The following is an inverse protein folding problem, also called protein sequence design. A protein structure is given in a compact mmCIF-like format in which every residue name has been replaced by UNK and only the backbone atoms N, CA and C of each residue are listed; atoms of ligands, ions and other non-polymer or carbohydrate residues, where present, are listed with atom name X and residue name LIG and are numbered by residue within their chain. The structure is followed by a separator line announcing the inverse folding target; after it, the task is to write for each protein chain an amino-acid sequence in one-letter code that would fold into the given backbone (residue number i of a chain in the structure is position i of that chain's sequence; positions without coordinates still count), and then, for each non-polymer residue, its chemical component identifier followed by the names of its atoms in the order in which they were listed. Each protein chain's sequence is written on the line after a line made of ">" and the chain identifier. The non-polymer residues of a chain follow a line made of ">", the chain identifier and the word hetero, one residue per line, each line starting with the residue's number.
data_IF_824802853468
#
_entry.id   IF_824802853468
#
_cell.length_a   1.000
_cell.length_b   1.000
_cell.length_c   1.000
_cell.angle_alpha   90.00
_cell.angle_beta   90.00
_cell.angle_gamma   90.00
#
_symmetry.space_group_name_H-M   'P 1'
#
loop_
_entity.id
_entity.type
_entity.pdbx_description
1 polymer ?
#
# COMPACT_ATOMS: atom_id res chain seq x y z
N UNK A 1 -18.52 8.32 31.21
CA UNK A 1 -18.38 7.80 30.05
C UNK A 1 -18.55 9.00 28.81
N UNK A 2 -18.53 8.63 27.48
CA UNK A 2 -18.02 7.90 26.78
C UNK A 2 -16.94 8.33 26.05
N UNK A 3 -15.74 7.35 25.02
CA UNK A 3 -15.42 7.21 24.13
C UNK A 3 -14.36 6.15 24.00
N UNK A 4 -12.91 6.10 24.84
CA UNK A 4 -12.21 5.10 25.41
C UNK A 4 -12.75 3.76 25.49
N UNK A 5 -13.70 3.66 25.96
CA UNK A 5 -14.28 2.28 26.30
C UNK A 5 -14.79 1.52 25.94
N UNK A 6 -15.30 1.99 24.33
CA UNK A 6 -15.38 1.39 23.47
C UNK A 6 -14.27 1.09 22.01
N UNK A 7 -13.77 1.55 21.79
CA UNK A 7 -12.37 1.48 21.39
C UNK A 7 -11.74 0.52 22.28
N UNK A 8 -11.28 0.40 23.46
CA UNK A 8 -10.55 -0.74 24.50
C UNK A 8 -11.31 -2.32 24.11
N UNK A 9 -13.15 -2.08 23.61
CA UNK A 9 -13.89 -3.34 23.20
C UNK A 9 -13.42 -4.05 21.80
N UNK A 10 -13.21 -2.69 21.02
CA UNK A 10 -12.72 -3.29 19.77
C UNK A 10 -11.64 -4.09 19.54
N UNK A 11 -10.62 -3.80 20.34
CA UNK A 11 -9.10 -4.15 20.78
C UNK A 11 -9.30 -5.99 21.38
N UNK A 12 -10.24 -5.60 22.25
CA UNK A 12 -10.61 -6.93 23.31
C UNK A 12 -11.42 -8.12 22.61
N UNK A 13 -12.12 -8.14 21.94
CA UNK A 13 -12.92 -9.10 21.27
C UNK A 13 -12.68 -9.67 19.72
N UNK A 14 -11.31 -9.42 20.19
CA UNK A 14 -10.31 -10.17 18.52
C UNK A 14 -9.58 -11.01 18.89
N UNK A 15 -9.56 -11.81 20.21
CA UNK A 15 -8.99 -13.06 20.44
C UNK A 15 -9.91 -14.20 20.22
N UNK A 16 -9.98 -14.26 19.03
CA UNK A 16 -10.50 -15.54 18.19
C UNK A 16 -10.30 -15.75 16.56
N UNK A 17 -9.03 -16.15 16.77
CA UNK A 17 -9.09 -17.21 15.35
C UNK A 17 -9.73 -16.64 13.78
N UNK A 18 -9.97 -15.11 13.50
CA UNK A 18 -9.73 -14.85 12.79
C UNK A 18 -9.54 -13.02 12.53
N UNK A 19 -8.85 -13.25 11.71
CA UNK A 19 -8.32 -11.83 11.58
C UNK A 19 -9.11 -10.24 11.41
N UNK A 20 -8.62 -9.04 11.94
CA UNK A 20 -9.46 -7.83 11.80
C UNK A 20 -9.97 -7.90 10.53
N UNK A 21 -11.51 -7.63 10.60
CA UNK A 21 -12.33 -7.18 9.41
C UNK A 21 -13.08 -5.69 9.62
N UNK A 22 -13.09 -5.19 9.23
CA UNK A 22 -13.46 -3.63 9.16
C UNK A 22 -14.90 -3.94 8.46
N UNK A 23 -15.73 -3.39 9.32
CA UNK A 23 -17.14 -2.81 9.10
C UNK A 23 -17.10 -1.60 8.22
N UNK A 24 -16.30 -0.48 8.10
CA UNK A 24 -16.09 0.49 7.27
C UNK A 24 -15.18 1.80 7.15
N UNK A 25 -15.20 2.28 6.57
CA UNK A 25 -14.18 2.76 6.19
C UNK A 25 -13.56 3.57 6.86
N UNK A 26 -14.28 4.32 8.41
CA UNK A 26 -13.79 4.39 9.70
C UNK A 26 -13.29 3.82 10.38
N UNK A 27 -13.69 2.63 10.90
CA UNK A 27 -12.93 1.18 11.15
C UNK A 27 -11.65 1.00 10.73
N UNK A 28 -11.43 1.02 8.74
CA UNK A 28 -10.27 0.58 9.01
C UNK A 28 -9.01 1.75 9.11
N UNK A 29 -9.70 3.20 8.87
CA UNK A 29 -8.85 4.19 8.86
C UNK A 29 -8.28 4.32 10.45
N UNK A 30 -9.39 4.27 11.23
CA UNK A 30 -8.81 3.99 12.72
C UNK A 30 -8.23 3.47 13.29
N UNK A 31 -7.84 1.55 12.38
CA UNK A 31 -6.93 0.72 12.88
C UNK A 31 -5.54 1.36 12.20
N UNK A 32 -5.50 1.58 10.72
CA UNK A 32 -4.52 1.97 10.15
C UNK A 32 -3.60 3.15 11.02
N UNK A 33 -4.58 4.21 11.55
CA UNK A 33 -4.04 5.25 12.08
C UNK A 33 -3.55 4.87 13.63
N UNK A 34 -3.95 4.21 14.25
CA UNK A 34 -3.44 3.51 15.41
C UNK A 34 -2.33 2.31 15.10
N UNK A 35 -2.35 2.01 14.13
CA UNK A 35 -0.82 1.33 13.40
C UNK A 35 0.20 2.23 13.13
N UNK A 36 -0.10 2.97 12.79
CA UNK A 36 1.10 4.32 11.87
C UNK A 36 1.70 5.34 12.64
N UNK A 37 0.88 5.66 14.19
CA UNK A 37 1.02 6.08 15.15
C UNK A 37 2.33 5.37 16.14
N UNK A 38 2.61 4.50 15.94
CA UNK A 38 2.97 3.82 16.92
C UNK A 38 4.13 2.74 16.54
N UNK A 39 4.36 3.03 14.81
CA UNK A 39 5.44 2.55 14.11
C UNK A 39 6.86 3.14 15.23
N UNK A 40 7.34 4.67 15.49
CA UNK A 40 7.97 4.82 16.05
C UNK A 40 8.84 3.88 17.41
N UNK A 41 8.42 3.19 17.92
CA UNK A 41 8.54 1.99 19.14
C UNK A 41 9.77 0.88 18.74
N UNK A 42 10.78 1.83 18.89
CA UNK A 42 12.36 0.84 18.90
C UNK A 42 12.28 -0.22 19.84
N UNK A 43 12.12 -1.53 19.32
CA UNK A 43 12.25 -2.23 20.46
C UNK A 43 14.09 -2.49 20.97
N UNK A 44 13.83 -3.08 22.32
CA UNK A 44 15.40 -3.05 23.03
C UNK A 44 16.17 -3.80 22.83
N UNK A 45 16.13 -4.27 21.13
CA UNK A 45 17.05 -4.67 20.48
C UNK A 45 17.62 -4.11 19.22
N UNK A 46 17.54 -2.88 18.96
CA UNK A 46 17.21 -2.34 17.46
C UNK A 46 16.88 -1.86 16.05
N UNK A 47 15.62 -3.27 16.06
CA UNK A 47 14.78 -3.98 14.91
C UNK A 47 13.44 -3.78 15.28
N UNK A 48 13.15 -2.48 14.04
CA UNK A 48 12.34 -1.53 13.61
C UNK A 48 10.80 -2.65 13.34
N UNK A 49 10.17 -2.91 14.60
CA UNK A 49 8.48 -3.59 14.54
C UNK A 49 7.72 -2.74 13.75
N UNK A 50 7.91 -3.04 12.27
CA UNK A 50 7.38 -2.77 11.09
C UNK A 50 5.73 -3.24 10.38
N UNK A 51 5.12 -4.06 11.45
CA UNK A 51 3.94 -4.90 12.39
C UNK A 51 3.54 -4.01 13.22
N UNK A 52 2.44 -4.20 13.05
CA UNK A 52 1.34 -3.25 13.97
C UNK A 52 1.33 -3.57 15.37
N UNK A 53 2.04 -4.25 16.13
CA UNK A 53 1.81 -5.12 17.21
C UNK A 53 2.11 -4.33 18.39
N UNK A 54 0.96 -3.81 19.17
CA UNK A 54 1.41 -4.22 20.89
C UNK A 54 0.27 -4.71 21.33
N UNK A 55 0.06 -5.93 21.69
CA UNK A 55 -0.96 -6.56 22.91
C UNK A 55 -0.57 -5.78 24.15
N UNK A 56 -1.75 -5.86 25.06
CA UNK A 56 -2.04 -5.16 26.45
C UNK A 56 -1.05 -5.12 27.20
N UNK A 57 -0.09 -5.91 27.31
CA UNK A 57 0.77 -6.99 27.90
C UNK A 57 2.64 -6.51 27.01
N UNK A 58 2.82 -5.69 26.15
CA UNK A 58 3.44 -5.26 25.20
C UNK A 58 4.48 -6.28 24.89
N UNK A 59 3.92 -7.03 24.16
CA UNK A 59 4.63 -8.73 23.87
C UNK A 59 4.64 -8.53 22.38
N UNK A 60 5.59 -8.69 21.33
CA UNK A 60 5.21 -9.23 19.80
C UNK A 60 4.57 -10.12 19.86
N UNK A 61 2.96 -9.94 19.96
CA UNK A 61 2.15 -11.19 19.04
C UNK A 61 3.10 -11.85 17.79
N UNK A 62 2.76 -13.13 17.70
CA UNK A 62 3.04 -14.48 16.57
C UNK A 62 1.91 -14.82 16.22
N UNK A 63 0.88 -14.23 16.34
CA UNK A 63 -0.43 -14.81 15.95
C UNK A 63 -0.75 -14.53 14.56
N UNK A 64 -0.02 -13.44 13.72
CA UNK A 64 -0.66 -13.69 12.48
C UNK A 64 -1.48 -12.72 11.62
N UNK A 65 -1.73 -11.60 12.37
CA UNK A 65 -2.18 -10.61 11.92
C UNK A 65 -2.03 -9.41 11.62
N UNK A 66 -1.08 -9.63 10.46
CA UNK A 66 -0.28 -8.69 9.23
C UNK A 66 -1.65 -7.65 8.80
N UNK A 67 -1.39 -6.61 8.47
CA UNK A 67 -2.24 -5.78 7.59
C UNK A 67 -3.04 -6.06 6.37
N UNK A 68 -2.34 -7.02 5.92
CA UNK A 68 -2.17 -7.74 4.47
C UNK A 68 -3.28 -8.96 4.37
N UNK A 69 -3.79 -9.28 5.91
CA UNK A 69 -4.41 -10.75 6.43
C UNK A 69 -5.82 -9.75 6.60
N UNK A 70 -5.83 -8.69 6.56
CA UNK A 70 -7.48 -7.80 7.44
C UNK A 70 -8.47 -8.41 6.04
N UNK A 71 -9.77 -8.97 6.44
CA UNK A 71 -10.71 -9.22 5.63
C UNK A 71 -11.65 -7.50 5.10
N UNK A 72 -11.23 -7.21 4.52
CA UNK A 72 -11.68 -5.46 3.88
C UNK A 72 -13.08 -5.76 3.19
N UNK A 73 -13.58 -6.90 2.88
CA UNK A 73 -14.70 -7.21 1.68
C UNK A 73 -15.87 -6.63 2.32
N UNK A 74 -15.59 -6.12 3.42
CA UNK A 74 -16.90 -5.37 4.14
C UNK A 74 -16.86 -3.73 3.65
N UNK A 75 -15.55 -3.12 3.72
CA UNK A 75 -15.45 -1.67 2.88
C UNK A 75 -16.09 -1.32 1.51
N UNK A 76 -16.75 0.01 1.50
CA UNK A 76 -17.40 0.29 0.35
C UNK A 76 -16.83 1.67 0.10
N UNK A 77 -16.48 2.23 1.07
CA UNK A 77 -15.45 3.64 0.62
C UNK A 77 -13.73 3.62 1.28
N UNK A 78 -12.69 2.96 -0.12
CA UNK A 78 -11.32 3.55 0.65
C UNK A 78 -10.77 4.77 0.20
N UNK A 79 -11.49 5.63 0.11
CA UNK A 79 -11.41 7.13 -0.24
C UNK A 79 -10.30 8.04 1.20
N UNK A 80 -9.35 8.36 0.47
CA UNK A 80 -8.10 8.68 1.73
C UNK A 80 -7.45 7.69 2.73
N UNK A 81 -7.85 6.21 2.51
CA UNK A 81 -7.06 4.96 3.51
C UNK A 81 -5.43 5.77 3.22
N UNK A 82 -5.23 5.76 2.52
CA UNK A 82 -3.29 5.55 2.89
C UNK A 82 -2.70 7.21 2.14
N UNK A 83 -3.77 8.54 2.03
CA UNK A 83 -3.35 9.77 2.12
C UNK A 83 -1.76 10.10 2.84
N UNK A 84 -0.83 10.31 1.96
CA UNK A 84 0.51 11.12 2.93
C UNK A 84 0.63 9.97 3.49
N UNK A 85 0.96 8.65 3.85
CA UNK A 85 1.32 7.50 4.41
C UNK A 85 2.34 7.30 4.42
N UNK A 86 3.25 8.33 4.17
CA UNK A 86 4.79 8.35 4.33
C UNK A 86 5.16 7.74 5.29
N UNK A 87 5.20 8.00 6.81
CA UNK A 87 4.97 7.55 8.16
C UNK A 87 5.09 5.91 7.96
N UNK A 88 3.67 5.59 7.36
CA UNK A 88 3.11 4.31 7.46
C UNK A 88 4.46 3.11 6.12
N UNK A 89 4.49 4.09 4.87
CA UNK A 89 5.01 3.21 4.38
C UNK A 89 6.79 2.75 4.25
N UNK A 90 7.54 3.56 4.83
CA UNK A 90 8.74 3.52 5.71
C UNK A 90 9.03 2.03 6.42
N UNK A 91 7.90 1.90 6.82
CA UNK A 91 7.92 1.48 8.63
C UNK A 91 6.67 -0.07 8.06
N UNK A 92 6.49 -0.02 6.63
CA UNK A 92 5.28 -1.54 6.40
C UNK A 92 5.95 -2.12 5.45
N UNK A 93 6.35 -3.71 6.46
CA UNK A 93 6.24 -4.67 5.79
C UNK A 93 4.82 -5.76 5.32
N UNK A 94 3.65 -4.19 5.51
CA UNK A 94 2.32 -4.70 5.36
C UNK A 94 1.78 -4.83 3.90
N UNK A 95 2.09 -5.98 3.30
CA UNK A 95 1.25 -6.78 1.75
C UNK A 95 -0.22 -6.45 1.99
N UNK A 96 -0.74 -5.27 1.12
CA UNK A 96 -1.89 -4.82 0.33
C UNK A 96 -2.15 -5.28 -0.81
N UNK A 97 -1.18 -5.95 -1.61
CA UNK A 97 -1.77 -6.41 -2.70
C UNK A 97 -3.01 -7.47 -2.88
N UNK A 98 -3.34 -8.00 -2.33
CA UNK A 98 -4.56 -8.65 -1.63
C UNK A 98 -5.55 -8.79 -0.98
N UNK A 99 -5.56 -7.43 -0.93
CA UNK A 99 -6.82 -6.81 -0.40
C UNK A 99 -8.35 -7.29 -0.91
N UNK A 100 -9.06 -7.36 -0.15
CA UNK A 100 -10.58 -7.87 -0.51
C UNK A 100 -11.56 -6.14 -1.21
N UNK A 101 -11.38 -5.98 -2.37
CA UNK A 101 -11.80 -4.05 -2.74
C UNK A 101 -13.28 -4.39 -3.33
N UNK A 102 -13.68 -5.62 -3.68
CA UNK A 102 -14.54 -6.32 -5.05
C UNK A 102 -16.26 -5.47 -4.12
N UNK A 103 -16.77 -4.46 -2.95
CA UNK A 103 -17.09 -3.87 -2.07
C UNK A 103 -17.04 -2.71 -2.91
N UNK A 104 -15.80 -2.26 -2.98
CA UNK A 104 -15.26 -0.73 -2.88
C UNK A 104 -16.04 -0.29 -3.45
N UNK A 105 -16.61 1.05 -4.02
CA UNK A 105 -17.33 2.03 -5.15
C UNK A 105 -16.94 3.13 -5.27
N UNK A 106 -15.60 3.64 -4.05
CA UNK A 106 -14.93 5.17 -4.04
C UNK A 106 -13.38 4.44 -3.52
N UNK A 107 -12.69 5.33 -4.12
CA UNK A 107 -10.89 5.09 -4.06
C UNK A 107 -10.21 6.23 -4.37
N UNK A 108 -10.92 7.40 -4.15
CA UNK A 108 -10.37 8.52 -3.92
C UNK A 108 -8.93 9.05 -3.07
N UNK A 109 -8.44 9.52 -3.69
CA UNK A 109 -6.96 9.90 -2.52
C UNK A 109 -6.30 8.51 -2.42
N UNK A 110 -6.83 7.42 -2.29
CA UNK A 110 -6.43 6.28 -1.58
C UNK A 110 -4.71 6.32 -1.59
N UNK A 111 -4.04 6.29 -2.17
CA UNK A 111 -2.67 6.72 -2.10
C UNK A 111 -2.12 8.78 -2.63
N UNK A 112 -2.53 9.26 -2.32
CA UNK A 112 -2.23 10.13 -2.65
C UNK A 112 -1.18 10.71 -1.74
N UNK A 113 0.27 11.28 -2.37
CA UNK A 113 1.52 11.63 -1.64
C UNK A 113 1.63 10.42 -1.04
N UNK A 114 1.62 9.20 -1.19
CA UNK A 114 1.82 8.27 -0.99
C UNK A 114 3.53 7.83 -1.44
N UNK A 115 4.57 8.82 -1.26
CA UNK A 115 5.83 9.15 -2.18
C UNK A 115 6.94 7.70 -1.94
N UNK A 116 6.46 6.74 -0.85
CA UNK A 116 7.39 5.33 -1.18
C UNK A 116 6.96 4.30 -1.34
N UNK A 117 5.05 4.09 -1.90
CA UNK A 117 4.52 3.25 -2.19
C UNK A 117 4.60 2.83 -3.55
N UNK A 118 5.29 1.51 -3.83
CA UNK A 118 5.16 0.74 -5.05
C UNK A 118 5.16 -0.57 -5.20
N UNK A 119 3.88 -1.23 -4.27
CA UNK A 119 3.39 -2.45 -3.80
C UNK A 119 2.31 -2.89 -5.33
N UNK A 120 2.38 -4.07 -6.03
CA UNK A 120 1.48 -4.35 -6.78
C UNK A 120 0.11 -3.97 -6.43
N UNK A 121 -0.93 -3.81 -6.93
CA UNK A 121 -1.96 -4.00 -6.49
C UNK A 121 -3.17 -4.69 -6.87
N UNK A 122 -3.41 -6.01 -6.37
CA UNK A 122 -4.51 -7.32 -7.20
C UNK A 122 -5.75 -6.67 -6.86
N UNK A 123 -6.40 -5.60 -6.91
CA UNK A 123 -7.59 -5.27 -6.50
C UNK A 123 -8.84 -5.53 -7.38
N UNK A 124 -9.81 -5.77 -6.62
CA UNK A 124 -11.21 -5.80 -8.13
C UNK A 124 -11.71 -4.32 -7.70
N UNK A 125 -11.40 -3.57 -8.60
CA UNK A 125 -12.18 -2.21 -8.88
C UNK A 125 -13.63 -2.04 -9.78
N UNK A 126 -13.94 -3.69 -10.25
CA UNK A 126 -15.36 -3.31 -10.91
C UNK A 126 -16.33 -2.45 -10.89
N UNK A 127 -16.20 -2.26 -9.09
CA UNK A 127 -17.91 -1.57 -9.05
C UNK A 127 -17.07 0.08 -8.26
N UNK A 128 -16.13 0.08 -8.53
CA UNK A 128 -15.14 1.33 -8.48
C UNK A 128 -15.98 2.12 -9.37
N UNK A 129 -16.54 3.16 -8.67
CA UNK A 129 -17.18 5.05 -9.62
C UNK A 129 -16.33 6.27 -9.87
N UNK A 130 -15.40 6.05 -8.71
CA UNK A 130 -14.66 7.58 -8.30
C UNK A 130 -13.04 7.11 -7.88
N UNK A 131 -11.93 7.77 -8.50
CA UNK A 131 -10.30 7.32 -8.54
C UNK A 131 -9.79 8.84 -8.74
N UNK A 132 -10.40 9.39 -8.33
CA UNK A 132 -9.94 11.04 -8.19
C UNK A 132 -8.62 11.14 -7.24
N UNK A 133 -7.58 12.07 -7.90
CA UNK A 133 -6.06 11.89 -7.45
C UNK A 133 -5.55 10.87 -6.88
N UNK A 134 -6.49 9.19 -6.81
CA UNK A 134 -5.85 8.20 -6.58
C UNK A 134 -4.66 7.81 -6.17
N UNK A 135 -3.52 8.33 -7.19
CA UNK A 135 -1.89 8.15 -6.93
C UNK A 135 -1.33 9.17 -7.14
N UNK A 136 -2.20 10.32 -7.12
CA UNK A 136 -1.29 11.69 -7.26
C UNK A 136 -0.47 12.21 -6.31
N UNK A 137 1.16 11.90 -6.57
CA UNK A 137 2.02 12.35 -5.99
C UNK A 137 2.47 10.76 -5.28
N UNK A 138 2.18 9.74 -5.82
CA UNK A 138 2.87 8.55 -5.03
C UNK A 138 4.22 8.48 -5.82
N UNK A 139 5.18 9.04 -6.07
CA UNK A 139 6.28 9.01 -6.70
C UNK A 139 7.28 8.01 -7.29
N UNK A 140 6.93 7.09 -6.56
CA UNK A 140 8.04 5.11 -6.33
C UNK A 140 6.80 4.71 -7.45
N UNK A 141 5.69 4.44 -7.41
CA UNK A 141 4.82 3.92 -7.84
C UNK A 141 4.97 3.72 -8.93
N UNK A 142 5.49 2.52 -9.77
CA UNK A 142 5.63 2.12 -11.51
C UNK A 142 4.70 0.65 -11.66
N UNK A 143 4.21 0.34 -10.98
CA UNK A 143 3.56 -1.41 -10.95
C UNK A 143 2.02 -0.59 -12.05
N UNK A 144 2.44 -1.71 -13.04
CA UNK A 144 0.99 -2.28 -13.56
C UNK A 144 0.01 -2.31 -13.08
N UNK A 145 -1.52 -1.86 -13.40
CA UNK A 145 -2.95 -1.51 -13.33
C UNK A 145 -3.38 -2.67 -14.42
N UNK A 146 -3.69 -3.62 -14.16
CA UNK A 146 -4.81 -4.64 -15.36
C UNK A 146 -5.96 -4.59 -14.59
N UNK A 147 -6.97 -3.30 -14.54
CA UNK A 147 -8.06 -2.86 -13.49
C UNK A 147 -9.30 -2.76 -14.99
N UNK A 148 -10.00 -3.41 -14.51
CA UNK A 148 -11.27 -3.04 -15.57
C UNK A 148 -12.27 -1.61 -14.99
N UNK A 149 -11.65 -0.93 -15.42
CA UNK A 149 -12.34 0.91 -15.10
C UNK A 149 -13.70 1.19 -15.67
N UNK A 150 -14.19 -0.28 -15.84
CA UNK A 150 -15.57 0.15 -17.32
C UNK A 150 -16.45 1.39 -16.36
N UNK A 151 -16.71 1.33 -15.22
CA UNK A 151 -17.68 2.00 -14.33
C UNK A 151 -17.00 3.03 -13.47
N UNK A 152 -15.75 3.54 -13.87
CA UNK A 152 -14.94 4.86 -13.32
C UNK A 152 -15.50 6.29 -14.05
N UNK A 153 -15.92 6.87 -13.61
CA UNK A 153 -16.74 7.95 -13.94
C UNK A 153 -16.07 9.09 -13.54
N UNK A 154 -15.10 9.11 -12.66
CA UNK A 154 -14.18 10.20 -12.03
C UNK A 154 -12.50 9.16 -12.12
N UNK A 155 -11.77 9.67 -12.66
CA UNK A 155 -10.32 9.56 -12.26
C UNK A 155 -9.39 10.95 -12.97
N UNK A 156 -10.15 12.01 -12.39
CA UNK A 156 -9.11 13.30 -12.45
C UNK A 156 -7.98 13.13 -12.02
N UNK A 157 -7.11 13.48 -12.69
CA UNK A 157 -5.57 14.00 -11.67
C UNK A 157 -5.34 12.54 -10.99
N UNK A 158 -5.79 11.44 -11.73
CA UNK A 158 -5.25 10.27 -10.89
C UNK A 158 -3.62 10.31 -10.59
N UNK A 159 -3.15 10.74 -11.95
CA UNK A 159 -1.51 10.22 -12.17
C UNK A 159 -1.05 11.54 -12.60
N UNK A 160 -1.25 12.66 -11.82
CA UNK A 160 -0.91 14.35 -12.22
C UNK A 160 0.40 14.66 -12.17
N UNK A 161 0.73 13.93 -10.82
CA UNK A 161 2.55 14.38 -10.66
C UNK A 161 3.44 12.96 -11.33
N UNK A 162 3.04 12.44 -12.31
CA UNK A 162 4.16 11.44 -12.61
C UNK A 162 4.15 12.22 -14.29
N UNK A 163 3.50 12.46 -14.82
CA UNK A 163 4.46 13.50 -15.81
C UNK A 163 3.50 13.60 -16.56
N UNK A 164 3.22 14.82 -17.52
CA UNK A 164 2.04 15.55 -18.65
C UNK A 164 1.60 14.06 -19.93
N UNK A 165 2.65 13.35 -19.46
CA UNK A 165 2.82 11.89 -20.52
C UNK A 165 1.54 11.30 -20.17
N UNK A 166 1.27 10.64 -19.14
CA UNK A 166 0.25 10.04 -18.48
C UNK A 166 -0.86 10.70 -18.15
N UNK A 167 -2.03 10.81 -19.39
CA UNK A 167 -3.20 11.43 -18.90
C UNK A 167 -4.49 10.47 -18.79
N UNK A 168 -4.19 9.05 -18.90
CA UNK A 168 -4.60 7.48 -18.76
C UNK A 168 -4.46 6.23 -17.98
N UNK A 169 -5.04 5.40 -17.93
CA UNK A 169 -4.82 4.19 -17.50
C UNK A 169 -3.82 3.61 -18.88
N UNK A 170 -4.06 3.73 -19.91
CA UNK A 170 -3.58 2.89 -20.71
C UNK A 170 -1.91 3.54 -21.10
N UNK A 171 -2.15 5.00 -20.58
CA UNK A 171 -0.83 5.75 -21.03
C UNK A 171 -0.12 5.27 -19.45
N UNK A 172 -0.17 5.28 -18.58
CA UNK A 172 0.31 4.42 -17.42
C UNK A 172 0.85 3.03 -17.84
N UNK A 173 -0.13 2.48 -17.66
CA UNK A 173 0.47 0.73 -18.39
C UNK A 173 1.78 0.52 -19.15
N UNK A 174 1.73 1.63 -19.94
CA UNK A 174 2.40 1.42 -21.05
C UNK A 174 3.74 2.34 -20.50
N UNK A 175 3.83 3.41 -19.73
CA UNK A 175 5.00 4.02 -19.19
C UNK A 175 5.36 2.71 -18.14
N UNK A 176 4.47 2.22 -17.40
CA UNK A 176 5.34 1.28 -16.13
C UNK A 176 5.86 0.00 -16.56
N UNK A 177 5.46 -0.02 -17.51
CA UNK A 177 5.86 -1.33 -18.58
C UNK A 177 7.41 -0.68 -18.88
N UNK A 178 7.44 0.07 -19.84
CA UNK A 178 8.73 0.80 -20.25
C UNK A 178 9.83 1.03 -19.02
N UNK A 179 9.29 1.45 -18.54
CA UNK A 179 10.09 1.37 -16.85
C UNK A 179 10.83 0.35 -16.33
N UNK A 180 9.82 -0.65 -16.46
CA UNK A 180 10.48 -2.13 -16.60
C UNK A 180 11.38 -2.24 -16.79
N UNK A 181 11.24 -2.30 -18.31
CA UNK A 181 12.35 -2.92 -19.48
C UNK A 181 13.70 -2.38 -19.62
N UNK A 182 13.49 -1.07 -18.93
CA UNK A 182 14.64 -0.16 -18.94
C UNK A 182 15.74 -0.01 -18.15
N UNK A 183 15.10 -0.97 -16.84
CA UNK A 183 15.66 -1.16 -15.62
C UNK A 183 16.19 -2.44 -15.51
N UNK A 184 15.55 -3.29 -16.29
CA UNK A 184 15.67 -4.68 -17.10
C UNK A 184 17.18 -4.80 -17.70
N UNK A 185 17.07 -4.07 -18.85
CA UNK A 185 17.84 -4.09 -19.68
C UNK A 185 19.07 -3.13 -19.16
N UNK A 186 19.56 -2.43 -18.29
CA UNK A 186 20.68 -1.74 -17.88
C UNK A 186 20.99 -3.05 -16.27
N UNK A 187 20.15 -3.67 -15.62
CA UNK A 187 21.21 -4.51 -15.14
C UNK A 187 21.00 -6.25 -15.88
N UNK A 188 20.72 -6.40 -16.79
CA UNK A 188 21.37 -7.51 -17.78
C UNK A 188 22.89 -6.79 -18.43
N UNK A 189 22.98 -5.53 -18.71
CA UNK A 189 24.07 -4.59 -19.67
C UNK A 189 25.45 -4.80 -18.23
N UNK A 190 24.85 -4.74 -17.14
CA UNK A 190 25.73 -4.41 -15.80
C UNK A 190 26.36 -6.44 -15.44
N UNK A 191 25.25 -6.86 -15.57
CA UNK A 191 25.45 -8.43 -15.29
C UNK A 191 26.71 -9.04 -16.33
N UNK A 192 26.59 -8.43 -17.59
CA UNK A 192 27.38 -9.02 -18.84
C UNK A 192 28.94 -8.08 -18.53
N UNK A 193 28.75 -6.91 -18.19
CA UNK A 193 30.22 -6.08 -17.47
C UNK A 193 30.86 -6.56 -16.21
N UNK A 194 30.08 -6.98 -15.29
CA UNK A 194 30.42 -7.97 -14.12
C UNK A 194 31.40 -9.37 -14.33
N UNK A 195 30.74 -10.21 -15.73
CA UNK A 195 30.85 -11.19 -16.25
C UNK A 195 32.26 -11.31 -16.71
N UNK A 196 32.38 -10.27 -17.40
CA UNK A 196 34.04 -9.57 -17.78
C UNK A 196 34.90 -9.01 -17.42
N UNK A 197 34.39 -8.39 -16.75
CA UNK A 197 35.82 -7.43 -15.65
C UNK A 197 35.64 -8.14 -14.56
N UNK A 198 35.09 -8.90 -13.78
CA UNK A 198 35.55 -9.67 -12.66
C UNK A 198 35.45 -8.78 -10.95
N UNK A 199 34.71 -7.39 -11.51
CA UNK A 199 34.31 -6.61 -10.52
C UNK A 199 33.28 -6.21 -10.30
N UNK A 200 32.21 -6.08 -8.89
CA UNK A 200 30.88 -5.63 -8.96
C UNK A 200 31.52 -3.97 -8.74
N UNK A 201 30.84 -3.13 -9.84
CA UNK A 201 30.15 -1.71 -9.11
C UNK A 201 29.19 -1.47 -8.18
N UNK A 202 29.32 -0.52 -7.09
CA UNK A 202 28.91 -0.22 -6.31
C UNK A 202 27.80 1.07 -6.66
N UNK A 203 26.27 -0.06 -6.75
CA UNK A 203 24.95 0.87 -7.20
C UNK A 203 23.93 1.00 -6.25
N UNK A 204 23.32 0.91 -6.06
CA UNK A 204 22.07 0.65 -5.35
C UNK A 204 20.44 0.96 -5.77
N UNK A 205 19.98 -0.83 -6.16
CA UNK A 205 19.41 -0.65 -7.58
C UNK A 205 18.35 -0.29 -6.74
N UNK A 206 17.43 0.69 -7.87
CA UNK A 206 15.68 1.26 -7.04
C UNK A 206 15.11 0.27 -8.19
N UNK A 207 14.05 -0.02 -7.16
CA UNK A 207 12.73 -0.97 -7.32
C UNK A 207 12.86 -1.32 -8.49
N UNK A 208 12.81 -2.92 -8.10
CA UNK A 208 12.72 -4.05 -8.89
C UNK A 208 10.69 -3.59 -9.48
N UNK A 209 10.48 -3.64 -10.78
CA UNK A 209 9.07 -4.17 -11.02
C UNK A 209 9.36 -5.68 -10.74
N UNK A 210 8.30 -6.17 -9.53
CA UNK A 210 8.34 -8.07 -9.36
C UNK A 210 7.84 -8.28 -10.85
#
# INVERSE_FOLDING_TARGET
>A
MPSNMRVVLACLMLSSAYGFSPASKSDLEDALDECCRNGDNVDLMGTFNNDCRVDSQGTYDTDGDHIGDWDTSLVTDMSFVFKRAEVCFETMNANVTYWNTSSVTTMESTFKDATLFNQPLQWDVSKVTSMDYMFNGATLFNQPLDWNTSHVTNKDFMFSKFSSRVNSMDDWNTFATQECDLTRSSHEALRDEITKSGRAPAYQMAGLCV
#
